data_IF_292675718889
#
_entry.id   IF_292675718889
#
_cell.length_a   1.000
_cell.length_b   1.000
_cell.length_c   1.000
_cell.angle_alpha   90.00
_cell.angle_beta   90.00
_cell.angle_gamma   90.00
#
_symmetry.space_group_name_H-M   'P 1'
#
loop_
_entity.id
_entity.type
_entity.pdbx_description
1 polymer ?
#
# COMPACT_ATOMS: atom_id res chain seq x y z
N UNK A 1 36.83 -14.69 41.47
CA UNK A 1 35.42 -13.87 41.21
C UNK A 1 35.11 -13.56 39.91
N UNK A 2 34.13 -14.46 39.47
CA UNK A 2 33.08 -14.00 37.96
C UNK A 2 32.37 -12.54 38.02
N UNK A 3 32.42 -12.19 36.85
CA UNK A 3 32.05 -11.40 36.32
C UNK A 3 31.08 -12.22 36.48
N UNK A 4 29.51 -11.83 36.70
CA UNK A 4 27.83 -12.11 36.07
C UNK A 4 27.82 -10.95 35.14
N UNK A 5 28.13 -10.60 34.21
CA UNK A 5 27.84 -9.83 32.95
C UNK A 5 26.29 -10.08 32.55
N UNK A 6 25.61 -9.32 32.93
CA UNK A 6 24.26 -9.25 32.80
C UNK A 6 24.22 -8.77 31.03
N UNK A 7 23.58 -9.73 30.45
CA UNK A 7 23.53 -9.28 28.73
C UNK A 7 22.42 -8.55 28.58
N UNK A 8 22.13 -7.56 27.44
CA UNK A 8 21.05 -6.72 27.04
C UNK A 8 20.20 -8.23 26.80
N UNK A 9 18.83 -7.65 26.39
CA UNK A 9 17.65 -8.45 25.50
C UNK A 9 18.22 -8.79 24.19
N UNK A 10 17.52 -9.49 23.93
CA UNK A 10 18.14 -9.98 22.35
C UNK A 10 17.76 -9.04 21.31
N UNK A 11 16.72 -8.22 21.63
CA UNK A 11 15.84 -7.34 20.98
C UNK A 11 16.07 -5.60 21.42
N UNK A 12 17.62 -5.72 22.11
CA UNK A 12 17.80 -4.43 22.77
C UNK A 12 18.07 -3.34 21.29
N UNK A 13 17.85 -3.66 20.24
CA UNK A 13 18.66 -3.22 18.88
C UNK A 13 17.54 -3.39 17.84
N UNK A 14 17.42 -2.04 16.81
CA UNK A 14 16.23 -2.47 15.84
C UNK A 14 17.26 -4.07 15.20
N UNK A 15 17.90 -3.60 14.35
CA UNK A 15 18.83 -5.33 14.38
C UNK A 15 18.45 -6.38 14.42
N UNK A 16 18.02 -6.41 15.93
CA UNK A 16 17.74 -7.76 16.60
C UNK A 16 16.11 -8.00 16.72
N UNK A 17 15.33 -6.57 16.34
CA UNK A 17 13.64 -6.08 16.60
C UNK A 17 13.08 -7.80 16.87
N UNK A 18 12.05 -7.91 17.51
CA UNK A 18 11.51 -9.22 17.53
C UNK A 18 10.57 -9.32 16.93
N UNK A 19 10.26 -10.05 16.22
CA UNK A 19 9.21 -9.63 14.82
C UNK A 19 7.60 -10.44 15.43
N UNK A 20 6.96 -9.89 15.31
CA UNK A 20 5.38 -10.19 15.72
C UNK A 20 4.37 -10.17 14.73
N UNK A 21 3.52 -11.28 14.86
CA UNK A 21 2.17 -11.89 13.93
C UNK A 21 1.40 -10.74 14.37
N UNK A 22 0.82 -9.83 13.75
CA UNK A 22 -0.12 -8.47 14.10
C UNK A 22 -1.80 -9.17 14.52
N UNK A 23 -1.83 -10.49 15.54
CA UNK A 23 -3.45 -10.79 15.28
C UNK A 23 -4.00 -10.21 16.58
N UNK A 24 -3.29 -9.97 17.38
CA UNK A 24 -4.18 -9.27 18.62
C UNK A 24 -3.87 -10.11 19.74
N UNK A 25 -2.40 -11.31 19.75
CA UNK A 25 -1.98 -12.14 20.69
C UNK A 25 -0.86 -11.22 21.56
N UNK A 26 -1.42 -11.29 22.71
CA UNK A 26 -0.17 -10.73 23.27
C UNK A 26 0.97 -11.43 23.49
N UNK A 27 2.02 -10.59 23.47
CA UNK A 27 3.73 -11.34 24.34
C UNK A 27 4.03 -10.48 25.24
N UNK A 28 5.38 -10.69 25.98
CA UNK A 28 5.74 -10.69 27.28
C UNK A 28 7.05 -10.22 27.10
N UNK A 29 7.54 -8.63 27.25
CA UNK A 29 8.88 -7.99 27.01
C UNK A 29 9.23 -7.40 28.25
N UNK A 30 10.79 -6.87 28.13
CA UNK A 30 11.17 -6.37 29.46
C UNK A 30 12.30 -5.36 28.81
N UNK A 31 12.23 -3.83 29.33
CA UNK A 31 13.21 -2.95 28.90
C UNK A 31 14.48 -3.57 30.44
N UNK A 32 14.33 -4.22 31.04
CA UNK A 32 15.12 -5.03 32.19
C UNK A 32 16.55 -4.93 31.24
N UNK A 33 17.74 -4.04 31.86
CA UNK A 33 19.04 -4.11 31.60
C UNK A 33 18.77 -3.48 29.41
N UNK A 34 18.19 -2.59 29.42
CA UNK A 34 18.19 -2.42 28.00
C UNK A 34 19.15 -1.58 28.11
N UNK A 35 18.98 -0.78 26.99
CA UNK A 35 20.30 0.39 26.13
C UNK A 35 19.11 1.56 25.81
N UNK A 36 19.60 2.66 25.84
CA UNK A 36 18.55 3.75 24.71
C UNK A 36 19.66 3.53 23.49
N UNK A 37 19.04 3.30 22.96
CA UNK A 37 19.17 3.35 21.24
C UNK A 37 19.15 4.42 20.54
N UNK A 38 18.27 5.62 21.22
CA UNK A 38 17.87 6.89 20.69
C UNK A 38 19.10 7.92 20.41
N UNK A 39 19.34 8.40 19.92
CA UNK A 39 20.13 10.39 19.61
C UNK A 39 19.26 10.97 19.25
N UNK A 40 19.30 11.68 20.67
CA UNK A 40 18.40 13.16 20.78
C UNK A 40 17.75 13.11 21.67
N UNK A 41 16.72 13.81 21.09
CA UNK A 41 14.91 13.84 22.00
C UNK A 41 14.03 13.23 21.00
N UNK A 42 13.45 12.32 21.39
CA UNK A 42 12.35 11.19 20.43
C UNK A 42 11.42 10.34 21.25
N UNK A 43 10.42 10.51 20.87
CA UNK A 43 9.15 10.34 21.35
C UNK A 43 8.08 11.72 22.39
N UNK A 44 7.39 10.87 22.73
CA UNK A 44 6.27 12.02 23.94
C UNK A 44 6.70 12.05 25.08
N UNK A 45 7.58 11.04 25.31
CA UNK A 45 8.26 11.45 27.19
C UNK A 45 9.18 11.99 27.46
N UNK A 46 9.13 13.13 26.68
CA UNK A 46 10.30 14.19 27.12
C UNK A 46 10.71 14.47 27.93
N UNK A 47 10.09 14.51 29.60
CA UNK A 47 10.21 14.93 30.74
C UNK A 47 11.49 14.09 31.41
N UNK A 48 12.42 15.12 30.94
CA UNK A 48 13.80 14.88 31.64
C UNK A 48 14.80 15.07 31.01
N UNK A 49 15.42 15.38 29.72
CA UNK A 49 16.64 15.56 29.18
C UNK A 49 16.75 14.15 28.18
N UNK A 50 17.71 14.37 26.87
CA UNK A 50 17.97 13.45 26.47
C UNK A 50 18.61 12.28 26.73
N UNK A 51 18.84 10.88 26.55
CA UNK A 51 18.90 9.69 27.05
C UNK A 51 18.60 9.32 28.16
N UNK A 52 16.81 9.17 28.12
CA UNK A 52 16.52 8.01 29.31
C UNK A 52 15.92 7.33 28.56
N UNK A 53 15.61 6.87 27.96
CA UNK A 53 14.37 5.88 26.57
C UNK A 53 14.95 4.08 27.01
N UNK A 54 15.08 3.22 28.20
CA UNK A 54 15.63 2.46 27.65
C UNK A 54 14.72 1.52 26.76
N UNK A 55 14.89 1.39 25.93
CA UNK A 55 14.00 0.77 24.37
C UNK A 55 14.53 -0.14 24.06
N UNK A 56 13.31 -0.96 23.80
CA UNK A 56 13.19 -2.90 23.33
C UNK A 56 12.40 -2.87 21.93
N UNK A 57 12.89 -3.24 20.44
CA UNK A 57 12.49 -3.13 19.55
C UNK A 57 11.72 -4.52 18.92
N UNK A 58 10.89 -3.94 17.70
CA UNK A 58 9.76 -5.14 17.72
C UNK A 58 9.85 -4.76 16.30
N UNK A 59 8.93 -5.70 15.22
CA UNK A 59 8.41 -5.54 14.23
C UNK A 59 7.30 -6.31 13.89
N UNK A 60 6.89 -5.44 12.85
CA UNK A 60 5.59 -6.32 11.95
C UNK A 60 5.96 -6.23 10.56
N UNK A 61 5.11 -7.23 10.17
CA UNK A 61 4.45 -6.79 8.42
C UNK A 61 2.91 -5.97 8.74
N UNK A 62 2.67 -5.49 8.17
CA UNK A 62 1.80 -4.49 8.06
C UNK A 62 0.73 -5.76 7.02
N UNK A 63 -0.54 -6.61 7.72
CA UNK A 63 -1.78 -6.67 6.86
C UNK A 63 -2.43 -6.47 6.52
N UNK A 64 -2.93 -5.02 6.95
CA UNK A 64 -3.79 -4.02 7.29
C UNK A 64 -3.25 -2.46 7.32
N UNK A 65 -3.93 -1.53 6.54
CA UNK A 65 -3.66 -0.63 6.89
C UNK A 65 -4.10 0.63 8.46
N UNK A 66 -4.60 -0.33 9.33
CA UNK A 66 -4.75 0.11 10.36
C UNK A 66 -3.76 -0.58 11.37
N UNK A 67 -3.89 -0.85 12.55
CA UNK A 67 -3.04 -1.32 13.32
C UNK A 67 -3.29 -0.48 14.95
N UNK A 68 -3.39 -1.83 16.18
CA UNK A 68 -3.38 -0.99 17.63
C UNK A 68 -2.56 -1.46 18.21
N UNK A 69 -1.14 -1.07 18.55
CA UNK A 69 -0.40 -1.36 19.73
C UNK A 69 -0.75 -1.28 21.22
N UNK A 70 -0.97 -2.39 21.62
CA UNK A 70 -1.29 -1.98 23.33
C UNK A 70 -0.31 -2.52 24.13
N UNK A 71 -0.24 -1.92 25.08
CA UNK A 71 1.07 -1.78 26.24
C UNK A 71 0.84 -1.60 27.21
N UNK A 72 0.62 -2.75 28.23
CA UNK A 72 0.42 -3.07 29.60
C UNK A 72 1.79 -2.97 30.33
N UNK A 73 1.87 -2.44 31.45
CA UNK A 73 2.98 -2.60 32.42
C UNK A 73 2.58 -3.64 33.27
N UNK A 74 3.35 -4.36 33.78
CA UNK A 74 3.81 -5.13 34.61
C UNK A 74 4.43 -5.08 35.71
N UNK A 75 5.52 -4.54 35.29
CA UNK A 75 6.39 -4.69 36.98
C UNK A 75 7.41 -3.11 36.48
N UNK A 76 7.12 -2.68 35.22
CA UNK A 76 7.59 -1.21 35.07
C UNK A 76 7.70 -0.26 36.10
N UNK A 77 6.44 0.01 36.34
CA UNK A 77 5.66 1.12 37.13
C UNK A 77 5.89 2.60 37.14
N UNK A 78 6.00 2.50 35.87
CA UNK A 78 6.00 3.87 35.02
C UNK A 78 5.10 4.29 34.26
N UNK A 79 4.69 5.27 33.96
CA UNK A 79 4.01 5.26 32.22
C UNK A 79 5.03 5.00 31.20
N UNK A 80 3.97 4.53 30.26
CA UNK A 80 4.92 3.57 29.09
C UNK A 80 5.02 4.42 28.15
N UNK A 81 5.73 4.22 26.92
CA UNK A 81 5.65 5.18 25.73
C UNK A 81 6.15 4.18 24.52
N UNK A 82 5.48 4.43 23.27
CA UNK A 82 5.21 3.42 22.22
C UNK A 82 5.73 4.53 20.96
N UNK A 83 6.39 4.00 20.06
CA UNK A 83 7.07 5.04 19.03
C UNK A 83 7.50 4.11 18.28
N UNK A 84 6.38 4.12 17.02
CA UNK A 84 6.23 3.68 15.64
C UNK A 84 7.66 4.48 14.64
N UNK A 85 8.01 3.60 14.19
CA UNK A 85 8.99 4.07 12.73
C UNK A 85 8.83 2.91 11.60
N UNK A 86 9.23 3.72 10.56
CA UNK A 86 9.97 3.10 9.20
C UNK A 86 11.36 3.49 8.94
N UNK A 87 12.68 2.35 9.04
CA UNK A 87 13.58 2.77 8.84
C UNK A 87 13.62 3.10 7.32
N UNK A 88 14.57 3.40 6.58
CA UNK A 88 14.78 4.45 5.03
C UNK A 88 15.85 3.15 4.94
N UNK A 89 16.45 1.97 5.00
CA UNK A 89 17.70 1.26 5.14
C UNK A 89 17.47 -0.09 5.02
N UNK A 90 17.79 -1.08 4.23
CA UNK A 90 17.70 -2.34 4.98
C UNK A 90 19.63 -2.99 5.17
N UNK A 91 19.99 -3.59 5.94
CA UNK A 91 18.99 -3.90 7.17
C UNK A 91 18.54 -2.50 8.02
N UNK A 92 17.50 -2.88 9.44
CA UNK A 92 17.65 -1.70 9.83
C UNK A 92 18.29 -1.07 10.52
N UNK A 93 18.71 0.35 10.16
CA UNK A 93 19.45 1.56 10.52
C UNK A 93 18.95 2.72 10.24
N UNK A 94 19.75 3.85 11.05
CA UNK A 94 18.85 4.87 10.77
C UNK A 94 18.91 5.49 9.54
N UNK A 95 18.49 6.92 9.07
CA UNK A 95 17.85 7.36 9.96
C UNK A 95 15.88 6.66 9.85
N UNK A 96 15.65 6.95 10.87
CA UNK A 96 14.67 6.43 11.14
C UNK A 96 13.51 7.51 10.55
N UNK A 97 12.35 7.29 9.58
CA UNK A 97 11.48 8.17 9.39
C UNK A 97 10.51 7.74 11.42
N UNK A 98 10.18 9.01 12.15
CA UNK A 98 8.94 8.82 13.26
C UNK A 98 7.72 9.16 12.42
N UNK A 99 6.95 7.77 12.84
CA UNK A 99 5.77 8.08 11.97
C UNK A 99 4.36 8.45 13.28
N UNK A 100 4.79 8.11 14.55
CA UNK A 100 3.91 8.49 15.56
C UNK A 100 4.68 8.55 16.94
N UNK A 101 4.13 8.81 18.10
CA UNK A 101 4.83 7.93 19.43
C UNK A 101 3.51 8.49 20.24
N UNK A 102 2.98 7.74 21.32
CA UNK A 102 1.90 7.55 22.09
C UNK A 102 2.82 7.67 23.93
N UNK A 103 2.06 8.10 24.46
CA UNK A 103 2.90 7.90 26.24
C UNK A 103 1.55 7.91 27.21
N UNK A 104 1.19 7.35 28.34
CA UNK A 104 0.52 7.37 28.88
C UNK A 104 0.63 6.33 30.12
N UNK A 105 -0.66 6.00 31.04
CA UNK A 105 -0.47 5.05 32.00
C UNK A 105 -0.46 3.88 31.20
N UNK A 106 -0.82 2.50 32.11
CA UNK A 106 -1.03 1.28 31.82
C UNK A 106 -2.52 0.82 31.79
N UNK A 107 -3.11 0.48 30.41
CA UNK A 107 -2.70 -0.03 29.36
C UNK A 107 -1.73 1.38 28.39
N UNK A 108 -1.27 1.62 27.59
CA UNK A 108 -0.88 2.47 26.95
C UNK A 108 -1.45 1.88 25.48
N UNK A 109 -2.65 2.64 24.72
CA UNK A 109 -3.02 2.01 22.99
C UNK A 109 -2.50 3.30 22.34
N UNK A 110 -1.52 3.14 21.16
CA UNK A 110 -1.09 3.48 20.09
C UNK A 110 -2.15 3.23 19.02
N UNK A 111 -2.77 4.01 18.04
CA UNK A 111 -3.56 4.03 16.84
C UNK A 111 -3.13 4.06 15.45
N UNK A 112 -2.48 3.39 14.95
CA UNK A 112 -1.67 3.99 13.68
C UNK A 112 -2.94 3.67 12.55
N UNK A 113 -3.42 4.81 11.30
CA UNK A 113 -3.64 4.21 9.95
C UNK A 113 -2.72 4.72 9.35
N UNK A 114 -3.17 4.24 8.00
CA UNK A 114 -2.47 4.78 6.08
C UNK A 114 -1.11 4.05 6.28
N UNK A 115 -0.80 2.81 7.20
CA UNK A 115 0.61 1.93 6.57
C UNK A 115 -0.14 0.86 5.90
N UNK A 116 1.37 0.39 5.04
CA UNK A 116 1.39 0.14 3.60
C UNK A 116 1.82 -1.69 4.18
N UNK A 117 0.19 -2.34 3.66
CA UNK A 117 0.66 -3.40 3.54
C UNK A 117 1.71 -3.95 3.27
N UNK A 118 1.84 -5.05 3.45
CA UNK A 118 3.71 -5.54 3.07
C UNK A 118 5.05 -5.00 3.48
N UNK A 119 4.97 -3.53 4.03
CA UNK A 119 5.73 -3.43 4.35
C UNK A 119 6.19 -3.48 6.06
N UNK A 120 7.77 -3.46 6.45
CA UNK A 120 7.73 -4.01 7.79
C UNK A 120 7.85 -2.61 8.56
N UNK A 121 7.13 -2.55 9.67
CA UNK A 121 6.99 -1.27 10.57
C UNK A 121 7.99 -1.94 11.75
N UNK A 122 8.15 -0.63 12.22
CA UNK A 122 9.10 -1.27 14.05
C UNK A 122 8.52 -0.59 14.78
N UNK A 123 8.98 -0.62 16.07
CA UNK A 123 8.25 0.36 17.16
C UNK A 123 9.04 -0.06 18.58
N UNK A 124 9.28 0.80 19.19
CA UNK A 124 10.15 0.76 20.57
C UNK A 124 9.23 0.96 21.63
N UNK A 125 9.39 0.30 22.45
CA UNK A 125 8.86 0.02 24.02
C UNK A 125 9.40 0.45 25.07
N UNK A 126 9.35 1.88 25.47
CA UNK A 126 10.02 2.40 26.38
C UNK A 126 9.33 2.88 27.70
N UNK A 127 10.02 3.41 29.01
CA UNK A 127 9.68 4.56 29.75
C UNK A 127 10.27 5.42 30.45
N UNK A 128 9.94 6.39 30.71
CA UNK A 128 10.45 7.68 30.78
C UNK A 128 11.74 7.58 32.19
N UNK A 129 13.05 7.74 32.11
CA UNK A 129 13.45 8.03 33.51
C UNK A 129 14.30 6.72 33.66
N UNK A 130 14.42 6.25 33.04
CA UNK A 130 15.14 5.11 32.42
C UNK A 130 14.23 3.63 33.76
N UNK A 131 13.37 3.69 33.73
CA UNK A 131 12.15 3.18 34.46
C UNK A 131 12.54 1.57 33.38
N UNK A 132 12.65 0.56 34.13
CA UNK A 132 12.89 -0.32 33.90
C UNK A 132 11.94 -1.60 34.35
N UNK A 133 11.32 -2.56 33.70
CA UNK A 133 10.18 -3.71 33.94
C UNK A 133 10.05 -4.47 32.72
N UNK A 134 8.93 -5.47 33.60
CA UNK A 134 8.29 -6.26 32.47
C UNK A 134 7.32 -5.37 32.17
N UNK A 135 6.70 -5.85 30.54
CA UNK A 135 5.41 -5.08 30.04
C UNK A 135 5.12 -6.69 29.72
N UNK A 136 3.78 -6.78 28.95
CA UNK A 136 2.49 -7.33 27.84
C UNK A 136 2.21 -6.14 27.18
N UNK A 137 2.79 -6.48 25.60
CA UNK A 137 2.19 -5.82 24.50
C UNK A 137 1.36 -6.49 23.51
N UNK A 138 0.41 -5.95 22.84
CA UNK A 138 -0.30 -6.85 21.80
C UNK A 138 -0.49 -5.89 20.71
N UNK A 139 -0.04 -6.21 19.51
CA UNK A 139 -0.48 -5.39 17.91
C UNK A 139 -1.40 -6.29 17.45
N UNK A 140 -2.26 -5.67 17.77
CA UNK A 140 -3.72 -5.96 16.70
C UNK A 140 -4.09 -5.36 15.43
N UNK A 141 -4.06 -6.15 14.04
CA UNK A 141 -5.02 -5.64 13.19
C UNK A 141 -6.52 -4.96 13.45
N UNK A 142 -6.90 -5.45 14.52
CA UNK A 142 -8.50 -5.64 14.43
C UNK A 142 -8.72 -3.99 14.98
N UNK A 143 -8.85 -3.01 14.06
CA UNK A 143 -10.14 -2.24 14.52
C UNK A 143 -11.27 -3.06 15.41
N UNK A 144 -11.79 -2.75 16.25
CA UNK A 144 -13.40 -3.84 16.28
C UNK A 144 -14.14 -3.52 14.71
N UNK A 145 -14.29 -4.28 14.39
CA UNK A 145 -14.98 -4.60 12.65
C UNK A 145 -15.70 -3.77 13.08
N UNK A 146 -16.03 -2.62 12.50
CA UNK A 146 -17.37 -1.72 12.97
C UNK A 146 -18.25 -2.27 11.82
N UNK A 147 -19.21 -3.51 12.23
CA UNK A 147 -20.14 -4.49 12.03
C UNK A 147 -21.15 -3.35 11.12
N UNK A 148 -20.79 -1.91 10.99
CA UNK A 148 -21.63 -1.13 10.99
C UNK A 148 -21.29 0.00 9.43
N UNK A 149 -22.07 0.41 8.74
CA UNK A 149 -21.36 1.49 7.59
C UNK A 149 -21.69 2.53 8.35
N UNK A 150 -20.69 2.81 9.80
CA UNK A 150 -20.27 4.39 10.21
C UNK A 150 -18.99 4.38 10.14
N UNK A 151 -18.70 3.61 9.61
CA UNK A 151 -16.68 4.24 9.56
C UNK A 151 -15.94 3.71 8.11
N UNK A 152 -15.53 4.75 7.71
CA UNK A 152 -15.21 4.32 6.00
C UNK A 152 -14.08 3.30 6.04
N UNK A 153 -13.75 2.72 6.68
CA UNK A 153 -12.91 1.39 6.93
C UNK A 153 -14.07 0.33 6.67
N UNK A 154 -15.48 0.18 6.82
CA UNK A 154 -16.47 -0.71 6.77
C UNK A 154 -17.48 -0.26 5.90
N UNK A 155 -17.16 0.56 4.60
CA UNK A 155 -18.12 1.12 3.89
C UNK A 155 -18.37 -0.06 2.63
N UNK A 156 -19.92 -0.04 2.48
CA UNK A 156 -20.89 -0.56 2.00
C UNK A 156 -20.15 -0.78 0.50
N UNK A 157 -19.37 -1.13 -0.54
CA UNK A 157 -19.38 -1.65 -1.73
C UNK A 157 -20.88 -1.18 -2.70
N UNK A 158 -20.70 -0.44 -3.68
CA UNK A 158 -21.80 -0.50 -4.01
C UNK A 158 -21.82 -1.43 -5.24
N UNK A 159 -22.63 -2.64 -6.04
CA UNK A 159 -22.10 -3.15 -6.81
C UNK A 159 -23.24 -3.15 -8.07
N UNK A 160 -23.61 -1.58 -8.59
CA UNK A 160 -24.45 -1.80 -9.54
C UNK A 160 -25.21 -0.34 -9.28
N UNK A 161 -25.74 0.41 -10.59
CA UNK A 161 -26.69 1.57 -10.29
C UNK A 161 -28.18 0.86 -9.58
N UNK A 162 -28.16 -0.05 -9.05
CA UNK A 162 -29.50 -0.46 -8.41
C UNK A 162 -29.64 0.35 -7.31
N UNK A 163 -31.17 1.18 -6.96
CA UNK A 163 -30.88 1.95 -5.50
C UNK A 163 -31.73 0.61 -4.39
N UNK A 164 -31.31 1.44 -3.77
CA UNK A 164 -31.12 0.45 -2.08
C UNK A 164 -31.20 1.56 -0.96
N UNK A 165 -31.97 1.18 -0.18
CA UNK A 165 -32.12 1.74 0.90
C UNK A 165 -30.62 1.71 2.22
N UNK A 166 -30.61 3.14 2.55
CA UNK A 166 -29.56 3.11 3.93
C UNK A 166 -29.97 3.45 4.99
N UNK A 167 -29.32 3.82 5.85
CA UNK A 167 -29.46 4.51 7.59
C UNK A 167 -28.38 4.55 8.15
N UNK A 168 -28.05 6.18 8.24
CA UNK A 168 -26.77 6.90 8.78
C UNK A 168 -27.38 6.83 10.49
N UNK A 169 -26.62 5.85 11.43
CA UNK A 169 -26.74 6.15 12.63
C UNK A 169 -25.61 6.13 13.53
N UNK A 170 -25.17 7.23 13.81
CA UNK A 170 -23.91 7.67 14.81
C UNK A 170 -22.95 7.72 14.21
N UNK A 171 -21.68 8.50 14.93
CA UNK A 171 -20.07 8.37 14.13
C UNK A 171 -19.34 7.19 13.92
N UNK A 172 -19.78 6.20 14.11
CA UNK A 172 -18.99 5.01 14.12
C UNK A 172 -18.21 4.76 15.22
N UNK A 173 -17.09 4.12 15.41
CA UNK A 173 -16.21 3.69 16.30
C UNK A 173 -14.73 5.03 16.37
N UNK A 174 -15.15 5.55 15.04
CA UNK A 174 -13.70 6.39 15.14
C UNK A 174 -14.11 8.05 14.24
N UNK A 175 -13.98 9.25 14.31
CA UNK A 175 -14.25 10.45 14.10
C UNK A 175 -13.43 10.47 12.10
N UNK A 176 -13.62 9.94 11.07
CA UNK A 176 -12.41 10.14 10.22
C UNK A 176 -12.37 11.68 9.25
N UNK A 177 -13.49 12.01 10.03
CA UNK A 177 -13.61 13.36 9.54
C UNK A 177 -12.49 15.00 10.37
N UNK A 178 -12.02 15.87 9.49
CA UNK A 178 -10.98 16.84 9.87
C UNK A 178 -11.07 17.69 8.94
N UNK A 179 -10.28 19.09 9.63
CA UNK A 179 -10.50 19.95 9.02
C UNK A 179 -9.64 19.57 7.53
N UNK A 180 -9.13 19.23 7.26
CA UNK A 180 -8.56 18.66 6.18
C UNK A 180 -9.02 18.17 4.57
N UNK A 181 -10.07 17.19 5.77
CA UNK A 181 -10.44 16.42 4.79
C UNK A 181 -12.60 16.23 4.58
N UNK A 182 -12.75 17.59 5.57
CA UNK A 182 -14.71 17.72 5.90
C UNK A 182 -15.38 18.39 5.17
N UNK A 183 -14.49 19.31 4.43
CA UNK A 183 -15.26 20.13 3.37
C UNK A 183 -15.88 21.03 3.78
N UNK A 184 -17.34 20.76 3.19
CA UNK A 184 -18.93 21.37 3.96
C UNK A 184 -19.35 20.75 4.89
N UNK A 185 -19.21 19.65 5.06
CA UNK A 185 -19.78 18.67 6.06
C UNK A 185 -19.30 19.47 7.61
N UNK A 186 -18.23 19.71 8.01
CA UNK A 186 -17.90 20.55 9.28
C UNK A 186 -17.70 19.31 10.30
N UNK A 187 -17.43 18.03 9.98
CA UNK A 187 -17.10 16.89 10.99
C UNK A 187 -17.96 15.74 10.45
N UNK A 188 -17.79 14.60 11.21
CA UNK A 188 -18.57 12.98 11.10
C UNK A 188 -19.87 13.12 12.04
N UNK A 189 -20.97 13.16 12.32
CA UNK A 189 -21.78 12.69 13.02
C UNK A 189 -22.61 11.80 12.90
N UNK A 190 -23.56 11.28 11.54
CA UNK A 190 -24.69 10.30 11.92
C UNK A 190 -24.16 9.93 10.31
N UNK A 191 -22.81 9.18 10.45
CA UNK A 191 -22.56 8.91 8.60
C UNK A 191 -22.95 7.64 8.11
N UNK A 192 -23.15 7.48 6.69
CA UNK A 192 -22.85 6.03 5.87
C UNK A 192 -21.84 5.89 5.03
N UNK A 193 -21.29 5.60 5.10
CA UNK A 193 -19.79 5.49 3.51
C UNK A 193 -20.25 4.29 3.03
N UNK A 194 -19.76 4.39 1.86
CA UNK A 194 -19.80 3.63 0.82
C UNK A 194 -18.99 4.09 -0.18
N UNK A 195 -18.51 2.98 -1.14
CA UNK A 195 -17.63 2.94 -2.04
C UNK A 195 -17.91 2.31 -3.44
N UNK A 196 -17.76 2.81 -4.44
CA UNK A 196 -17.73 2.30 -5.91
C UNK A 196 -17.12 2.78 -7.22
N UNK A 197 -17.07 1.43 -7.66
CA UNK A 197 -16.40 1.77 -9.39
C UNK A 197 -17.21 2.10 -10.39
N UNK A 198 -16.25 2.83 -11.33
CA UNK A 198 -17.27 3.36 -12.60
C UNK A 198 -16.93 2.10 -13.32
N UNK A 199 -17.74 1.45 -13.88
CA UNK A 199 -18.02 0.34 -15.00
C UNK A 199 -17.97 1.12 -16.20
N UNK A 200 -18.49 2.45 -16.92
CA UNK A 200 -18.89 3.08 -17.89
C UNK A 200 -18.41 4.14 -17.81
N UNK A 201 -17.65 5.08 -18.84
CA UNK A 201 -17.68 6.59 -18.45
C UNK A 201 -18.89 6.85 -18.71
N UNK A 202 -18.72 8.65 -18.48
CA UNK A 202 -20.34 9.21 -18.44
C UNK A 202 -20.48 10.25 -17.35
N UNK A 203 -21.61 10.81 -17.38
CA UNK A 203 -21.94 11.48 -15.66
C UNK A 203 -22.66 10.46 -14.44
N UNK A 204 -22.10 11.05 -13.28
CA UNK A 204 -22.70 10.59 -12.04
C UNK A 204 -23.48 11.27 -11.76
N UNK A 205 -24.78 10.68 -11.68
CA UNK A 205 -25.80 11.42 -10.50
C UNK A 205 -26.33 10.68 -9.55
N UNK A 206 -26.51 11.21 -8.22
CA UNK A 206 -27.41 10.46 -6.62
C UNK A 206 -28.44 10.98 -6.64
N UNK A 207 -29.50 10.59 -6.15
CA UNK A 207 -30.42 10.96 -5.07
C UNK A 207 -30.49 10.87 -4.11
N UNK A 208 -30.17 11.26 -3.29
CA UNK A 208 -30.32 10.54 -1.48
C UNK A 208 -31.79 11.20 -1.22
N UNK A 209 -32.97 10.03 -0.76
CA UNK A 209 -34.57 10.64 -0.65
C UNK A 209 -34.76 10.21 0.44
N UNK A 210 -34.75 11.02 1.75
CA UNK A 210 -35.23 10.88 2.96
C UNK A 210 -36.40 9.91 2.74
N UNK A 211 -36.48 8.83 3.62
CA UNK A 211 -38.02 8.37 3.60
C UNK A 211 -38.62 9.31 4.70
N UNK A 212 -38.18 9.85 5.53
CA UNK A 212 -39.16 11.12 6.18
C UNK A 212 -38.72 12.38 5.85
N UNK A 213 -39.66 12.67 5.32
CA UNK A 213 -39.26 14.15 4.53
C UNK A 213 -38.96 15.22 5.17
N UNK A 214 -38.91 15.17 6.43
CA UNK A 214 -38.24 16.17 7.21
C UNK A 214 -36.68 16.58 7.51
N UNK A 215 -36.48 14.91 7.60
CA UNK A 215 -34.96 14.78 7.80
C UNK A 215 -33.95 15.40 6.30
N UNK A 216 -32.80 15.76 7.16
CA UNK A 216 -31.80 16.37 6.69
C UNK A 216 -30.90 15.81 6.79
N UNK A 217 -30.77 15.22 5.72
CA UNK A 217 -29.40 14.59 4.68
C UNK A 217 -28.52 15.60 4.40
N UNK A 218 -26.83 14.99 4.53
CA UNK A 218 -25.93 15.84 3.92
C UNK A 218 -24.99 14.90 3.25
N UNK A 219 -24.15 15.49 2.38
CA UNK A 219 -23.03 14.27 1.98
C UNK A 219 -21.65 15.26 1.35
N UNK A 220 -20.82 13.89 1.35
CA UNK A 220 -19.47 13.83 0.92
C UNK A 220 -19.48 13.10 -0.21
N UNK A 221 -18.55 13.28 -1.78
CA UNK A 221 -17.94 12.59 -2.46
C UNK A 221 -16.28 13.07 -2.36
N UNK A 222 -15.42 11.95 -2.16
CA UNK A 222 -13.76 12.09 -2.80
C UNK A 222 -14.04 10.94 -3.93
N UNK A 223 -12.83 11.52 -4.96
CA UNK A 223 -11.76 10.77 -5.67
C UNK A 223 -11.72 11.18 -6.83
N UNK A 224 -10.74 10.89 -8.09
CA UNK A 224 -10.69 9.91 -7.70
C UNK A 224 -9.93 9.20 -7.02
N UNK A 225 -9.53 7.77 -6.81
CA UNK A 225 -9.34 6.76 -5.95
C UNK A 225 -9.77 6.96 -4.41
N UNK A 226 -10.94 6.11 -4.18
CA UNK A 226 -11.12 5.68 -2.78
C UNK A 226 -10.16 5.56 -1.42
N UNK A 227 -10.09 6.28 -0.52
CA UNK A 227 -8.68 6.39 0.38
C UNK A 227 -9.50 6.62 1.95
N UNK A 228 -9.37 5.75 2.82
CA UNK A 228 -10.04 5.79 3.98
C UNK A 228 -8.69 6.23 4.99
N UNK A 229 -8.59 7.18 5.69
CA UNK A 229 -9.74 8.24 5.47
C UNK A 229 -9.60 8.96 4.40
N UNK A 230 -10.24 9.56 3.92
CA UNK A 230 -9.63 10.37 2.69
C UNK A 230 -9.32 11.67 2.95
N UNK A 231 -8.23 11.98 2.13
CA UNK A 231 -6.88 12.34 2.57
C UNK A 231 -7.09 13.93 2.44
N UNK A 232 -7.93 14.57 1.84
CA UNK A 232 -8.61 16.15 0.94
C UNK A 232 -10.09 16.09 1.06
N UNK A 233 -10.14 17.65 0.86
CA UNK A 233 -11.62 17.87 0.72
C UNK A 233 -12.20 17.39 -0.18
N UNK A 234 -13.52 17.09 0.04
CA UNK A 234 -14.87 16.35 -1.12
C UNK A 234 -14.58 17.30 -2.17
N UNK A 235 -14.92 16.26 -3.46
CA UNK A 235 -14.81 17.25 -4.92
C UNK A 235 -16.43 17.14 -4.77
N UNK A 236 -17.03 16.74 -4.47
CA UNK A 236 -19.09 17.23 -4.17
C UNK A 236 -19.00 17.38 -2.57
N UNK A 237 -19.46 17.99 -2.28
CA UNK A 237 -20.08 18.61 -1.02
C UNK A 237 -21.76 19.11 -0.74
N UNK A 238 -22.46 18.78 -0.19
CA UNK A 238 -23.47 19.49 0.19
C UNK A 238 -24.20 19.08 1.26
N UNK A 239 -23.92 20.58 2.12
CA UNK A 239 -24.17 20.60 3.98
C UNK A 239 -25.54 22.31 4.14
N UNK A 240 -26.24 21.67 3.14
CA UNK A 240 -28.08 22.68 2.77
C UNK A 240 -29.17 22.07 3.58
N UNK A 241 -28.99 22.95 4.72
CA UNK A 241 -30.28 22.50 5.77
C UNK A 241 -31.89 22.72 5.12
N UNK A 242 -32.23 21.47 6.06
CA UNK A 242 -33.72 21.24 5.73
C UNK A 242 -34.14 19.75 4.90
N UNK A 243 -35.21 19.34 5.54
CA UNK A 243 -35.16 18.01 5.04
C UNK A 243 -35.80 17.87 3.30
N UNK A 244 -35.23 17.02 3.26
CA UNK A 244 -35.71 16.54 1.71
C UNK A 244 -34.42 16.12 0.74
N UNK A 245 -35.20 15.72 -0.60
CA UNK A 245 -34.18 15.18 -1.28
C UNK A 245 -32.52 15.82 -1.48
N UNK A 246 -31.65 14.75 -1.61
CA UNK A 246 -30.36 16.35 -1.76
C UNK A 246 -29.36 14.99 -2.74
N UNK A 247 -28.18 15.35 -3.40
CA UNK A 247 -27.77 14.83 -4.28
C UNK A 247 -26.80 15.94 -5.26
N UNK A 248 -26.12 14.95 -6.38
CA UNK A 248 -25.60 15.33 -7.70
C UNK A 248 -26.54 15.37 -8.60
N UNK A 249 -26.81 16.32 -9.52
CA UNK A 249 -27.50 16.94 -10.77
C UNK A 249 -28.36 17.70 -10.27
N UNK A 250 -29.81 17.33 -11.02
CA UNK A 250 -30.75 18.28 -11.02
C UNK A 250 -30.61 19.44 -11.68
N UNK A 251 -29.63 19.63 -12.38
CA UNK A 251 -29.27 21.27 -12.91
C UNK A 251 -28.92 22.30 -12.48
N UNK A 252 -27.88 21.33 -11.20
CA UNK A 252 -27.25 22.33 -10.80
C UNK A 252 -25.67 22.54 -11.10
N UNK A 253 -24.53 23.63 -10.46
CA UNK A 253 -23.74 24.23 -11.54
C UNK A 253 -22.92 24.24 -10.43
N UNK A 254 -23.13 24.70 -8.90
CA UNK A 254 -21.92 24.75 -7.90
C UNK A 254 -21.36 22.98 -7.72
N UNK A 255 -20.46 22.83 -7.07
CA UNK A 255 -19.68 21.74 -6.82
C UNK A 255 -19.82 21.64 -5.70
N UNK A 256 -20.22 23.07 -4.64
CA UNK A 256 -20.00 22.59 -3.22
C UNK A 256 -21.09 23.61 -2.82
N UNK A 257 -22.18 23.39 -1.53
CA UNK A 257 -22.45 24.44 -1.00
C UNK A 257 -22.41 23.98 0.67
N UNK A 258 -23.47 24.89 1.32
CA UNK A 258 -23.84 25.27 2.58
C UNK A 258 -25.28 25.72 3.33
N UNK A 259 -25.11 25.57 4.41
CA UNK A 259 -26.31 25.78 4.78
C UNK A 259 -27.48 26.41 3.94
N UNK A 260 -27.45 27.33 3.08
CA UNK A 260 -28.38 27.97 2.29
C UNK A 260 -28.42 27.79 0.87
N UNK A 261 -27.81 26.47 0.66
CA UNK A 261 -27.59 26.17 -0.52
C UNK A 261 -29.06 25.43 -1.00
N UNK A 262 -28.90 24.92 -2.31
CA UNK A 262 -30.20 24.12 -2.83
C UNK A 262 -30.40 22.65 -2.63
N UNK A 263 -29.73 21.88 -2.03
CA UNK A 263 -29.57 20.49 -1.80
C UNK A 263 -29.10 19.68 -3.16
N UNK A 264 -28.83 20.38 -4.32
CA UNK A 264 -28.04 19.69 -5.21
C UNK A 264 -26.56 20.73 -6.03
N UNK A 265 -25.80 19.55 -6.14
CA UNK A 265 -24.49 20.38 -6.61
C UNK A 265 -24.36 19.31 -7.65
N UNK A 266 -23.53 20.06 -8.83
CA UNK A 266 -23.48 19.56 -10.04
C UNK A 266 -22.95 17.79 -10.65
N UNK A 267 -23.82 17.47 -11.68
CA UNK A 267 -23.40 15.91 -12.06
C UNK A 267 -21.99 15.78 -11.85
N UNK A 268 -21.39 14.78 -11.67
CA UNK A 268 -19.84 14.65 -11.67
C UNK A 268 -19.29 13.89 -12.83
N UNK A 269 -18.55 14.12 -14.06
CA UNK A 269 -17.58 13.71 -15.02
C UNK A 269 -17.31 12.49 -14.26
N UNK A 270 -17.22 10.91 -15.06
CA UNK A 270 -16.53 9.93 -14.31
C UNK A 270 -16.19 9.00 -15.49
N UNK A 271 -14.79 8.32 -15.08
CA UNK A 271 -14.37 7.75 -16.40
C UNK A 271 -14.42 6.09 -15.77
N UNK A 272 -14.37 4.96 -16.65
CA UNK A 272 -14.21 3.84 -16.44
C UNK A 272 -13.03 3.43 -15.17
N UNK A 273 -13.32 2.49 -13.83
CA UNK A 273 -12.17 2.61 -13.30
C UNK A 273 -12.01 3.16 -12.22
N UNK A 274 -12.49 4.66 -12.34
CA UNK A 274 -12.51 5.45 -11.14
C UNK A 274 -13.32 5.13 -10.01
N UNK A 275 -12.64 5.38 -8.87
CA UNK A 275 -12.85 4.91 -7.57
C UNK A 275 -13.75 5.96 -6.83
N UNK A 276 -14.49 5.69 -6.03
CA UNK A 276 -14.77 6.84 -5.33
C UNK A 276 -15.15 6.09 -3.80
N UNK A 277 -15.23 7.47 -2.68
CA UNK A 277 -15.52 7.22 -1.24
C UNK A 277 -16.95 8.57 -1.18
N UNK A 278 -18.77 7.88 -1.14
CA UNK A 278 -19.49 8.68 -0.51
C UNK A 278 -19.59 8.05 1.13
N UNK A 279 -19.89 9.92 1.29
CA UNK A 279 -20.07 10.06 2.76
C UNK A 279 -21.58 10.64 3.00
N UNK A 280 -22.81 9.98 3.58
CA UNK A 280 -24.32 10.36 3.86
C UNK A 280 -24.15 10.69 5.39
N UNK A 281 -24.59 11.70 5.58
CA UNK A 281 -24.29 11.94 6.82
C UNK A 281 -26.00 12.60 7.36
N UNK A 282 -26.42 12.29 8.34
CA UNK A 282 -27.94 12.28 8.80
C UNK A 282 -27.82 13.24 9.86
N UNK A 283 -27.88 14.70 9.18
CA UNK A 283 -27.99 16.16 10.70
C UNK A 283 -28.74 16.06 11.23
N UNK A 284 -29.86 15.38 10.81
CA UNK A 284 -31.17 15.39 11.97
C UNK A 284 -30.95 14.06 13.18
N UNK A 285 -30.44 13.89 13.19
CA UNK A 285 -29.75 12.76 14.15
C UNK A 285 -30.77 11.98 14.53
N UNK A 286 -31.57 11.32 13.64
CA UNK A 286 -32.61 10.65 13.30
C UNK A 286 -32.30 9.11 12.99
N UNK A 287 -33.42 7.97 12.99
CA UNK A 287 -33.22 6.46 12.63
C UNK A 287 -33.87 6.59 11.44
N UNK A 288 -34.28 7.16 10.87
CA UNK A 288 -35.04 7.27 9.43
C UNK A 288 -33.86 6.98 8.61
N UNK A 289 -34.48 6.17 7.67
CA UNK A 289 -33.60 5.44 6.14
C UNK A 289 -33.77 6.23 5.56
N UNK A 290 -32.99 6.12 4.13
CA UNK A 290 -32.83 6.61 3.31
C UNK A 290 -32.99 6.22 1.93
N UNK A 291 -33.66 6.24 0.77
CA UNK A 291 -32.95 5.76 -0.30
C UNK A 291 -32.20 6.21 -1.42
N UNK A 292 -30.95 5.40 -0.82
CA UNK A 292 -30.10 5.90 -2.63
C UNK A 292 -30.36 5.74 -3.97
N UNK A 293 -30.50 6.52 -5.10
CA UNK A 293 -30.64 6.02 -6.37
C UNK A 293 -29.74 6.93 -7.05
N UNK A 294 -29.46 6.03 -8.40
CA UNK A 294 -27.94 6.18 -9.21
C UNK A 294 -29.18 7.07 -10.32
N UNK A 295 -28.38 7.80 -11.61
CA UNK A 295 -28.60 8.75 -12.19
C UNK A 295 -27.59 8.52 -13.30
N UNK A 296 -27.80 10.01 -14.19
CA UNK A 296 -26.97 10.17 -15.06
C UNK A 296 -26.11 9.10 -16.33
N UNK A 297 -25.59 9.02 -17.01
CA UNK A 297 -25.16 8.34 -18.34
C UNK A 297 -23.94 7.25 -17.75
N UNK A 298 -23.38 7.18 -16.92
CA UNK A 298 -22.53 6.33 -16.55
C UNK A 298 -22.92 4.95 -15.71
N UNK A 299 -22.40 3.88 -15.74
CA UNK A 299 -22.79 2.87 -14.86
C UNK A 299 -21.54 1.83 -13.84
N UNK A 300 -21.82 1.77 -12.64
CA UNK A 300 -21.32 1.04 -11.64
C UNK A 300 -21.08 -0.10 -11.44
N UNK A 301 -20.12 -1.25 -11.16
CA UNK A 301 -20.47 -2.27 -10.60
C UNK A 301 -19.11 -2.55 -9.72
N UNK A 302 -19.22 -3.74 -9.06
CA UNK A 302 -18.09 -4.46 -8.08
C UNK A 302 -17.23 -5.39 -8.84
N UNK A 303 -17.45 -5.63 -9.93
CA UNK A 303 -16.37 -5.57 -10.78
C UNK A 303 -15.26 -4.23 -11.00
N UNK A 304 -14.33 -4.36 -10.38
CA UNK A 304 -13.27 -3.13 -10.69
C UNK A 304 -12.57 -4.07 -11.73
N UNK A 305 -12.52 -3.47 -13.03
CA UNK A 305 -12.34 -3.72 -14.00
C UNK A 305 -11.02 -4.45 -13.78
N UNK A 306 -10.81 -5.94 -14.45
CA UNK A 306 -9.28 -6.46 -14.49
C UNK A 306 -8.53 -5.64 -14.25
N UNK A 307 -7.32 -6.11 -13.15
CA UNK A 307 -5.91 -5.20 -13.64
C UNK A 307 -5.49 -5.65 -15.16
N UNK A 308 -4.71 -4.44 -15.72
CA UNK A 308 -3.98 -4.38 -16.78
C UNK A 308 -3.98 -5.62 -17.51
N UNK A 309 -5.14 -5.55 -18.57
CA UNK A 309 -4.47 -6.31 -19.97
C UNK A 309 -3.21 -6.39 -20.45
N UNK A 310 -2.54 -7.58 -19.96
CA UNK A 310 -0.93 -7.95 -20.83
C UNK A 310 -1.11 -8.83 -21.85
N UNK A 311 -0.81 -8.20 -23.51
CA UNK A 311 -1.32 -9.57 -24.41
C UNK A 311 0.36 -10.42 -24.52
N UNK A 312 1.26 -9.39 -24.35
CA UNK A 312 2.71 -10.21 -24.17
C UNK A 312 2.98 -9.62 -23.31
N UNK A 313 4.17 -10.95 -22.31
CA UNK A 313 5.31 -11.45 -21.51
C UNK A 313 5.90 -12.01 -21.87
N UNK A 314 7.54 -11.30 -22.16
CA UNK A 314 8.53 -12.79 -22.38
C UNK A 314 10.16 -11.97 -22.30
N UNK A 315 10.61 -13.13 -22.48
CA UNK A 315 12.14 -12.86 -22.43
C UNK A 315 13.13 -13.58 -23.49
N UNK A 316 13.69 -13.13 -24.00
CA UNK A 316 14.64 -13.63 -24.89
C UNK A 316 16.05 -13.40 -24.09
N UNK A 317 16.70 -14.74 -25.02
CA UNK A 317 18.42 -14.62 -23.98
C UNK A 317 18.80 -13.85 -25.51
N UNK A 318 19.80 -12.78 -25.50
CA UNK A 318 20.28 -12.19 -26.64
C UNK A 318 22.21 -11.94 -26.28
N UNK A 319 22.84 -11.78 -27.10
CA UNK A 319 24.67 -11.37 -26.63
C UNK A 319 24.61 -10.72 -25.65
N UNK A 320 24.79 -11.26 -24.86
CA UNK A 320 25.65 -10.39 -22.98
C UNK A 320 24.34 -10.17 -22.52
N UNK A 321 23.06 -10.30 -22.43
CA UNK A 321 22.10 -9.94 -22.09
C UNK A 321 20.83 -11.02 -22.18
N UNK A 322 19.56 -10.85 -21.09
CA UNK A 322 18.62 -11.58 -21.18
C UNK A 322 17.44 -10.05 -21.47
N UNK A 323 16.54 -9.93 -22.92
CA UNK A 323 15.35 -8.65 -23.10
C UNK A 323 14.34 -9.52 -22.42
N UNK A 324 13.63 -8.60 -21.74
CA UNK A 324 12.44 -8.37 -21.16
C UNK A 324 11.59 -7.78 -22.05
N UNK A 325 10.21 -8.91 -22.81
CA UNK A 325 9.61 -7.22 -23.04
C UNK A 325 8.06 -7.39 -22.79
N UNK A 326 7.26 -6.56 -22.48
CA UNK A 326 5.74 -6.66 -22.34
C UNK A 326 5.15 -5.55 -22.61
N UNK A 327 3.60 -5.53 -22.63
CA UNK A 327 2.82 -5.00 -23.91
C UNK A 327 1.73 -4.93 -23.20
N UNK A 328 1.08 -3.81 -22.98
CA UNK A 328 -0.10 -3.47 -21.81
C UNK A 328 -1.40 -3.00 -23.19
N UNK A 329 -2.33 -3.85 -22.98
CA UNK A 329 -3.62 -2.77 -23.98
C UNK A 329 -4.02 -1.83 -23.65
N UNK A 330 -4.59 -1.76 -22.69
CA UNK A 330 -4.95 -0.81 -21.42
C UNK A 330 -4.12 -0.90 -19.82
N UNK A 331 -3.78 0.35 -19.70
CA UNK A 331 -3.52 0.67 -18.24
C UNK A 331 -4.28 1.82 -17.37
N UNK A 332 -5.09 1.04 -16.26
CA UNK A 332 -5.97 2.16 -15.20
C UNK A 332 -4.88 1.82 -13.96
N UNK A 333 -5.01 3.38 -13.27
CA UNK A 333 -4.68 3.45 -11.82
C UNK A 333 -2.75 3.07 -11.92
N UNK A 334 -2.26 2.39 -12.96
CA UNK A 334 -0.86 1.91 -12.85
C UNK A 334 0.15 3.26 -13.12
N UNK A 335 0.76 2.76 -11.51
CA UNK A 335 1.60 4.12 -11.16
C UNK A 335 2.95 3.50 -11.88
N UNK A 336 3.31 2.11 -11.15
CA UNK A 336 4.65 1.47 -12.42
C UNK A 336 4.79 -0.41 -12.32
N UNK A 337 5.92 -0.78 -13.08
CA UNK A 337 6.09 -2.06 -12.97
C UNK A 337 7.24 -2.08 -12.20
N UNK A 338 7.29 -2.97 -11.24
CA UNK A 338 8.41 -3.57 -10.94
C UNK A 338 8.73 -4.84 -11.61
N UNK A 339 10.13 -4.62 -12.13
CA UNK A 339 10.22 -6.48 -12.61
C UNK A 339 11.39 -6.62 -11.80
N UNK A 340 10.85 -8.05 -11.68
CA UNK A 340 11.47 -9.43 -10.45
C UNK A 340 12.29 -10.34 -11.32
N UNK A 341 13.52 -10.92 -10.78
CA UNK A 341 14.20 -11.80 -11.12
C UNK A 341 14.25 -13.21 -9.84
N UNK A 342 14.45 -14.21 -10.22
CA UNK A 342 14.89 -15.07 -9.82
C UNK A 342 15.38 -16.33 -10.21
N UNK A 343 16.15 -17.41 -9.89
CA UNK A 343 16.83 -18.53 -9.72
C UNK A 343 16.12 -19.73 -9.87
N UNK A 344 15.28 -19.45 -9.02
CA UNK A 344 14.83 -20.60 -8.43
C UNK A 344 13.10 -21.13 -8.52
N UNK A 345 12.68 -19.58 -9.13
CA UNK A 345 11.29 -18.95 -9.41
C UNK A 345 10.74 -19.10 -8.44
N UNK A 346 10.98 -19.15 -6.68
CA UNK A 346 10.34 -18.92 -5.32
C UNK A 346 11.18 -17.39 -4.96
N UNK A 347 12.44 -17.08 -5.17
CA UNK A 347 12.67 -15.91 -4.04
C UNK A 347 13.25 -15.14 -5.22
N UNK A 348 12.41 -14.29 -5.34
CA UNK A 348 12.06 -13.31 -6.48
C UNK A 348 13.23 -11.70 -5.78
N UNK A 349 13.92 -11.50 -6.92
CA UNK A 349 14.76 -10.03 -5.93
C UNK A 349 13.96 -9.20 -7.37
N UNK A 350 13.74 -7.65 -6.80
CA UNK A 350 13.69 -6.60 -8.03
C UNK A 350 14.55 -6.25 -8.55
N UNK A 351 14.55 -6.24 -9.97
CA UNK A 351 15.68 -5.48 -10.67
C UNK A 351 15.45 -4.28 -11.67
N UNK A 352 14.51 -4.03 -11.53
CA UNK A 352 13.59 -2.85 -12.75
C UNK A 352 12.25 -2.09 -11.57
N UNK A 353 12.69 -0.63 -11.67
CA UNK A 353 10.83 0.04 -11.61
C UNK A 353 10.90 0.95 -13.60
N UNK A 354 9.77 0.37 -14.00
CA UNK A 354 9.52 1.44 -14.99
C UNK A 354 8.03 1.80 -14.66
N UNK A 355 7.78 3.08 -14.70
CA UNK A 355 6.97 3.65 -14.33
C UNK A 355 5.81 3.92 -16.05
N UNK A 356 4.61 3.43 -15.17
CA UNK A 356 3.49 2.72 -15.98
C UNK A 356 2.79 4.30 -16.51
N UNK A 357 1.82 4.49 -17.20
CA UNK A 357 1.31 5.07 -18.24
C UNK A 357 -0.19 6.16 -16.99
N UNK A 358 -0.25 5.37 -15.81
CA UNK A 358 -1.08 5.67 -15.11
C UNK A 358 -2.05 5.60 -15.24
N UNK A 359 -2.98 6.19 -16.26
CA UNK A 359 -4.72 5.52 -17.28
C UNK A 359 -4.18 5.54 -18.71
N UNK A 360 -4.07 4.23 -19.30
CA UNK A 360 -4.17 4.55 -20.85
C UNK A 360 -5.18 4.01 -21.73
N UNK A 361 -5.57 4.18 -22.93
CA UNK A 361 -6.29 2.94 -23.32
C UNK A 361 -5.96 2.75 -24.61
N UNK A 362 -4.53 2.91 -24.84
CA UNK A 362 -3.52 3.12 -26.06
C UNK A 362 -2.52 1.81 -25.56
N UNK A 363 -2.39 1.18 -26.33
CA UNK A 363 -1.29 0.01 -26.21
C UNK A 363 -0.12 0.78 -25.53
N UNK A 364 0.76 0.21 -24.66
CA UNK A 364 1.58 0.57 -24.86
C UNK A 364 3.34 -0.71 -24.59
N UNK A 365 4.57 -0.13 -25.06
CA UNK A 365 5.49 -1.52 -24.81
C UNK A 365 6.51 -1.58 -24.44
N UNK A 366 6.92 -2.11 -23.34
CA UNK A 366 8.07 -1.97 -22.17
C UNK A 366 8.81 -2.41 -22.46
N UNK A 367 10.37 -2.46 -22.44
CA UNK A 367 11.43 -3.40 -22.56
C UNK A 367 12.32 -2.80 -21.53
N UNK A 368 13.07 -4.31 -21.15
CA UNK A 368 14.25 -4.29 -20.15
C UNK A 368 15.48 -5.28 -20.55
N UNK A 369 16.87 -4.77 -20.49
CA UNK A 369 17.65 -4.95 -20.88
C UNK A 369 18.33 -5.99 -19.48
N UNK A 370 18.07 -6.93 -19.42
CA UNK A 370 19.07 -7.05 -18.05
C UNK A 370 20.26 -8.32 -18.35
N UNK A 371 21.32 -7.19 -18.12
CA UNK A 371 22.87 -7.76 -18.64
C UNK A 371 23.48 -8.43 -17.18
N UNK A 372 22.90 -8.52 -15.75
CA UNK A 372 23.16 -9.13 -14.84
C UNK A 372 22.69 -10.38 -14.38
N UNK A 373 22.03 -10.63 -15.98
CA UNK A 373 21.55 -12.45 -15.80
C UNK A 373 22.17 -12.94 -15.22
N UNK A 374 22.15 -14.31 -14.71
CA UNK A 374 23.22 -15.49 -13.92
C UNK A 374 23.67 -16.28 -15.46
N UNK A 375 24.57 -16.25 -15.85
CA UNK A 375 25.00 -17.34 -16.70
C UNK A 375 25.22 -18.78 -16.06
N UNK A 376 24.73 -20.04 -17.03
CA UNK A 376 24.83 -21.40 -16.46
C UNK A 376 23.49 -21.65 -15.73
N UNK A 377 22.60 -20.71 -15.47
CA UNK A 377 21.30 -21.04 -14.79
C UNK A 377 19.98 -20.54 -15.76
N UNK A 378 18.61 -21.28 -15.28
CA UNK A 378 17.27 -20.58 -15.88
C UNK A 378 17.43 -19.63 -14.29
N UNK A 379 17.10 -18.40 -15.95
CA UNK A 379 16.83 -17.23 -14.96
C UNK A 379 14.80 -16.96 -15.41
N UNK A 380 14.47 -16.99 -14.19
CA UNK A 380 12.80 -16.19 -13.99
C UNK A 380 12.73 -14.96 -13.98
N UNK A 381 11.78 -14.52 -14.83
CA UNK A 381 11.04 -13.21 -14.49
C UNK A 381 9.60 -13.19 -14.28
N UNK A 382 9.20 -12.38 -13.45
CA UNK A 382 8.05 -12.12 -12.98
C UNK A 382 7.50 -10.30 -13.17
N UNK A 383 6.59 -9.69 -13.51
CA UNK A 383 6.13 -8.72 -13.42
C UNK A 383 5.14 -8.39 -12.19
N UNK A 384 5.45 -7.56 -11.34
CA UNK A 384 4.83 -6.86 -10.74
C UNK A 384 4.57 -5.33 -10.93
N UNK A 385 2.57 -5.47 -11.38
CA UNK A 385 2.30 -3.75 -11.46
C UNK A 385 1.87 -3.64 -10.20
N UNK A 386 2.49 -2.03 -9.79
CA UNK A 386 1.56 -1.02 -8.57
C UNK A 386 0.93 -0.05 -9.03
N UNK A 387 -0.02 -0.16 -8.47
CA UNK A 387 -0.60 1.38 -8.73
C UNK A 387 -0.70 2.49 -7.81
N UNK A 388 -1.28 3.87 -8.36
CA UNK A 388 -0.88 4.94 -7.37
C UNK A 388 -1.27 4.75 -5.40
N UNK A 389 -2.05 3.75 -5.55
CA UNK A 389 -2.40 3.56 -3.81
C UNK A 389 -1.80 2.51 -3.26
N UNK A 390 -0.95 2.00 -4.01
CA UNK A 390 0.40 0.91 -3.49
C UNK A 390 -0.61 -0.73 -3.96
N UNK A 391 -1.64 -0.33 -4.13
CA UNK A 391 -2.10 -1.94 -4.33
C UNK A 391 -1.28 -2.51 -5.38
N UNK A 392 -1.10 -3.93 -5.71
CA UNK A 392 -0.22 -4.71 -6.77
C UNK A 392 -0.75 -5.86 -6.93
N UNK A 393 -0.66 -6.44 -8.32
CA UNK A 393 -0.94 -7.59 -9.02
C UNK A 393 0.31 -8.47 -9.23
N UNK A 394 0.50 -9.72 -9.58
CA UNK A 394 2.04 -10.11 -10.75
C UNK A 394 1.09 -10.82 -11.44
N UNK A 395 1.75 -10.92 -12.53
CA UNK A 395 1.50 -11.60 -13.63
C UNK A 395 2.55 -12.88 -13.94
N UNK A 396 2.05 -13.71 -14.87
CA UNK A 396 2.50 -15.10 -14.86
C UNK A 396 4.29 -14.94 -15.12
N UNK A 397 4.53 -16.23 -14.58
CA UNK A 397 6.04 -16.28 -14.74
C UNK A 397 6.52 -17.04 -15.90
N UNK A 398 7.73 -16.14 -16.38
CA UNK A 398 8.30 -16.24 -17.76
C UNK A 398 9.84 -17.03 -17.32
N UNK A 399 10.54 -17.81 -18.31
CA UNK A 399 11.77 -18.39 -18.08
C UNK A 399 12.52 -17.85 -19.32
N UNK A 400 14.36 -17.89 -18.82
CA UNK A 400 15.28 -18.32 -20.08
C UNK A 400 16.22 -18.76 -19.24
N UNK A 401 16.29 -20.03 -20.21
CA UNK A 401 17.34 -20.65 -20.13
C UNK A 401 19.00 -20.16 -20.43
N UNK A 402 19.34 -20.09 -19.45
CA UNK A 402 20.78 -19.45 -19.81
C UNK A 402 21.83 -20.66 -19.33
N UNK A 403 21.66 -21.98 -19.08
CA UNK A 403 22.31 -22.68 -18.91
C UNK A 403 23.36 -23.46 -20.17
N UNK A 404 23.20 -23.12 -21.55
CA UNK A 404 24.26 -23.25 -22.14
C UNK A 404 25.10 -21.83 -22.66
N UNK A 405 26.57 -22.58 -22.65
CA UNK A 405 27.62 -21.37 -22.39
C UNK A 405 27.68 -20.89 -23.81
N UNK A 406 27.93 -19.71 -24.16
CA UNK A 406 28.19 -18.62 -25.34
C UNK A 406 29.61 -19.72 -26.04
N UNK A 407 29.24 -20.38 -27.32
CA UNK A 407 30.36 -20.99 -27.90
C UNK A 407 31.30 -20.42 -28.72
N UNK A 408 32.00 -20.42 -28.04
CA UNK A 408 33.40 -18.87 -27.89
C UNK A 408 34.40 -20.08 -28.98
N UNK A 409 35.13 -19.24 -30.06
CA UNK A 409 35.91 -19.75 -30.53
C UNK A 409 37.50 -19.60 -29.53
N UNK A 410 37.91 -21.22 -29.27
CA UNK A 410 39.35 -21.22 -28.23
C UNK A 410 40.43 -21.15 -29.26
N UNK A 411 40.63 -21.83 -30.15
CA UNK A 411 41.69 -21.39 -31.17
C UNK A 411 41.00 -21.78 -32.86
N UNK A 412 41.68 -21.39 -33.58
CA UNK A 412 41.75 -20.97 -34.83
C UNK A 412 42.94 -22.42 -35.55
N UNK A 413 42.99 -23.21 -36.48
CA UNK A 413 44.35 -23.55 -37.22
C UNK A 413 44.06 -24.14 -38.26
N UNK A 414 44.81 -24.03 -39.19
CA UNK A 414 45.13 -24.52 -40.73
C UNK A 414 44.70 -25.88 -40.63
N UNK A 415 44.85 -26.67 -41.95
CA UNK A 415 44.69 -27.66 -42.37
C UNK A 415 45.78 -28.75 -41.74
N UNK A 416 47.04 -28.14 -41.52
CA UNK A 416 47.82 -28.81 -40.90
C UNK A 416 48.27 -28.89 -39.56
N UNK A 417 47.15 -28.26 -38.75
CA UNK A 417 47.13 -28.37 -37.10
C UNK A 417 47.96 -27.29 -36.77
N UNK A 418 48.11 -26.17 -37.46
CA UNK A 418 48.86 -24.93 -36.80
C UNK A 418 48.40 -23.81 -36.21
N UNK A 419 48.54 -22.95 -35.25
CA UNK A 419 47.55 -22.05 -34.82
C UNK A 419 47.60 -20.64 -36.01
N UNK A 420 46.72 -20.06 -36.60
CA UNK A 420 46.54 -19.00 -37.23
C UNK A 420 46.18 -18.17 -36.96
N UNK A 421 46.51 -16.38 -37.30
CA UNK A 421 46.18 -15.57 -36.65
C UNK A 421 44.86 -14.92 -37.82
N UNK A 422 44.60 -13.91 -37.85
CA UNK A 422 43.05 -13.39 -38.08
C UNK A 422 43.38 -12.81 -40.21
N UNK A 423 44.64 -12.54 -40.19
CA UNK A 423 44.97 -12.65 -41.84
C UNK A 423 45.58 -13.85 -42.68
N UNK A 424 45.29 -14.69 -41.57
CA UNK A 424 45.64 -16.50 -42.74
C UNK A 424 44.66 -16.66 -44.14
N UNK A 425 45.07 -16.43 -44.61
CA UNK A 425 43.94 -17.30 -46.14
C UNK A 425 43.87 -18.89 -46.31
N UNK A 426 42.85 -19.11 -46.37
CA UNK A 426 42.64 -20.29 -46.51
C UNK A 426 41.53 -20.85 -45.69
N UNK A 427 41.75 -22.46 -45.81
CA UNK A 427 40.65 -23.15 -44.57
C UNK A 427 41.25 -23.04 -43.50
N UNK A 428 40.25 -22.77 -42.35
CA UNK A 428 40.66 -22.89 -41.10
C UNK A 428 39.76 -24.17 -40.37
N UNK A 429 40.31 -24.38 -39.37
CA UNK A 429 39.59 -24.94 -38.45
C UNK A 429 39.58 -24.32 -37.28
N UNK A 430 38.21 -24.01 -36.93
CA UNK A 430 37.69 -22.98 -34.91
C UNK A 430 37.12 -24.23 -34.52
N UNK A 431 38.10 -24.36 -33.43
CA UNK A 431 37.62 -25.00 -32.01
C UNK A 431 37.22 -24.26 -31.19
N UNK A 432 35.53 -24.94 -30.64
CA UNK A 432 35.08 -23.73 -30.18
C UNK A 432 35.12 -24.81 -28.38
N UNK A 433 34.45 -23.78 -27.28
CA UNK A 433 34.43 -23.96 -26.03
C UNK A 433 33.39 -25.24 -25.55
N UNK A 434 32.46 -26.22 -26.13
CA UNK A 434 31.73 -26.82 -26.45
C UNK A 434 32.55 -28.33 -27.38
N UNK A 435 33.61 -27.92 -27.34
CA UNK A 435 34.32 -29.27 -27.98
C UNK A 435 33.96 -29.44 -29.59
N UNK A 436 32.70 -28.27 -29.97
CA UNK A 436 32.64 -28.48 -31.66
C UNK A 436 33.75 -28.18 -32.24
N UNK A 437 33.82 -28.74 -33.54
CA UNK A 437 34.67 -27.74 -35.00
C UNK A 437 33.72 -27.16 -36.15
N UNK A 438 34.15 -26.19 -36.44
CA UNK A 438 33.78 -25.68 -37.81
C UNK A 438 34.23 -25.26 -38.71
N UNK A 439 34.73 -25.90 -40.07
CA UNK A 439 35.56 -25.84 -41.03
C UNK A 439 35.01 -24.28 -41.94
N UNK A 440 35.67 -23.22 -41.84
CA UNK A 440 35.50 -22.09 -42.84
C UNK A 440 36.39 -21.99 -43.46
N UNK A 441 36.02 -20.83 -44.25
CA UNK A 441 37.33 -20.16 -45.31
C UNK A 441 38.03 -18.87 -44.88
N UNK A 442 39.07 -18.57 -44.65
CA UNK A 442 39.42 -17.03 -44.03
C UNK A 442 40.14 -16.38 -44.76
#
# INVERSE_FOLDING_TARGET
MGFIGWSQPANDNCSGATSITPDGTCQNGTTTNANDDWSGEVGCATAGGANRHKDVWYSFVATDQQFDITVTDISVGANLEIILVQPTTQPCSGPFGVLASFCGGSPVTGSYTGLVIGNTYYYTISAPGNAEGDFQHCVDNTTPASTSNQDCFASTAVCGNTSFSGNSSGSGAVAELNSSNDGCLNGEHQSSWYTFTVLTSGTLDITISPQNGTDDYDFALWGPSSVCPPLSSPIRCSYAAGGGDTGLGNGAADVSEGAFGNKWVASLSVTVGETYTLLIDNYSSTTSPFDLSWGGSSTLDCSAVLPIELTVFKADHLEGYNLITWVTESEINNSHFELERSTDGMAFERIAILSGMGNSTLQHTYTYKDQNYLTGLINYYRLKQVDFDGVFEYFDIISVDNTEEEVRVLKTINLLGQPVDVNYKGIVIDYKSDGSTTKRFQ
#
